data_IF_666300961671
#
_entry.id   IF_666300961671
#
_cell.length_a   1.000
_cell.length_b   1.000
_cell.length_c   1.000
_cell.angle_alpha   90.00
_cell.angle_beta   90.00
_cell.angle_gamma   90.00
#
_symmetry.space_group_name_H-M   'P 1'
#
loop_
_entity.id
_entity.type
_entity.pdbx_description
1 polymer ?
#
# COMPACT_ATOMS: atom_id res chain seq x y z
N UNK A 1 20.92 -22.16 1.25
CA UNK A 1 19.67 -21.88 1.71
C UNK A 1 19.04 -20.59 2.33
N UNK A 2 18.22 -20.30 2.36
CA UNK A 2 17.61 -19.11 2.78
C UNK A 2 16.39 -19.52 3.98
N UNK A 3 16.56 -19.37 5.40
CA UNK A 3 15.91 -19.49 6.38
C UNK A 3 15.49 -18.34 7.39
N UNK A 4 14.21 -18.22 7.32
CA UNK A 4 12.98 -17.12 7.39
C UNK A 4 11.68 -17.25 8.03
N UNK A 5 11.05 -16.80 8.77
CA UNK A 5 9.63 -16.80 9.41
C UNK A 5 8.94 -15.58 8.50
N UNK A 6 7.95 -15.54 8.17
CA UNK A 6 7.31 -14.60 7.65
C UNK A 6 5.51 -14.36 8.09
N UNK A 7 5.34 -13.91 8.88
CA UNK A 7 4.05 -13.92 9.87
C UNK A 7 3.52 -12.50 9.32
N UNK A 8 2.18 -12.67 8.48
CA UNK A 8 1.20 -11.61 7.99
C UNK A 8 -0.38 -11.53 8.50
N UNK A 9 -0.37 -10.34 8.77
CA UNK A 9 -1.85 -10.19 9.58
C UNK A 9 -2.46 -9.40 8.58
N UNK A 10 -3.93 -9.13 8.37
CA UNK A 10 -4.60 -8.72 7.16
C UNK A 10 -6.16 -8.81 8.25
N UNK A 11 -6.55 -7.69 7.84
CA UNK A 11 -8.22 -7.07 8.39
C UNK A 11 -8.71 -6.33 7.63
N UNK A 12 -9.54 -6.55 7.30
CA UNK A 12 -10.68 -5.68 6.35
C UNK A 12 -12.15 -5.69 6.93
N UNK A 13 -12.91 -4.80 7.16
CA UNK A 13 -14.02 -4.13 7.61
C UNK A 13 -14.81 -3.20 6.91
N UNK A 14 -15.78 -3.43 6.41
CA UNK A 14 -16.73 -3.02 5.54
C UNK A 14 -18.30 -3.28 6.32
N UNK A 15 -18.52 -0.93 6.62
CA UNK A 15 -19.46 -1.09 7.72
C UNK A 15 -20.23 -0.14 6.65
N UNK A 16 -21.49 -0.90 6.42
CA UNK A 16 -22.79 0.36 5.69
C UNK A 16 -23.28 1.23 6.80
N UNK A 17 -22.98 2.04 6.39
CA UNK A 17 -23.58 3.65 7.24
C UNK A 17 -25.25 3.71 6.87
N UNK A 18 -25.64 3.44 5.51
CA UNK A 18 -26.83 3.40 4.99
C UNK A 18 -26.72 2.50 3.55
N UNK A 19 -27.42 2.40 3.25
CA UNK A 19 -27.72 1.61 1.62
C UNK A 19 -26.74 2.32 0.41
N UNK A 20 -26.83 3.60 0.39
CA UNK A 20 -25.86 4.43 -0.38
C UNK A 20 -24.44 4.05 0.24
N UNK A 21 -24.31 4.37 1.35
CA UNK A 21 -22.86 4.91 1.80
C UNK A 21 -22.27 3.81 2.63
N UNK A 22 -20.95 3.64 2.64
CA UNK A 22 -20.58 2.16 3.00
C UNK A 22 -18.95 3.12 3.69
N UNK A 23 -18.58 3.15 4.74
CA UNK A 23 -17.29 3.17 5.04
C UNK A 23 -16.82 1.68 5.49
N UNK A 24 -15.23 1.50 4.76
CA UNK A 24 -14.25 0.75 4.53
C UNK A 24 -13.28 0.99 5.08
N UNK A 25 -12.18 0.05 6.25
CA UNK A 25 -11.19 -0.18 6.28
C UNK A 25 -9.94 -1.29 6.37
N UNK A 26 -9.21 -1.40 5.73
CA UNK A 26 -8.04 -2.55 5.91
C UNK A 26 -6.77 -1.85 6.14
N UNK A 27 -6.40 -2.80 7.59
CA UNK A 27 -4.81 -2.63 7.55
C UNK A 27 -3.98 -4.05 7.45
N UNK A 28 -3.10 -4.23 7.22
CA UNK A 28 -1.97 -5.54 6.88
C UNK A 28 -0.92 -4.93 7.60
N UNK A 29 -0.20 -6.38 8.14
CA UNK A 29 1.16 -5.94 8.66
C UNK A 29 1.46 -6.81 8.23
N UNK A 30 3.74 -6.74 8.15
CA UNK A 30 4.31 -8.21 7.93
C UNK A 30 5.58 -8.34 8.28
N UNK A 31 6.12 -8.95 9.00
CA UNK A 31 7.38 -8.76 9.39
C UNK A 31 8.39 -10.60 9.10
N UNK A 32 9.30 -10.11 7.82
CA UNK A 32 10.31 -11.20 7.78
C UNK A 32 11.36 -11.54 8.93
N UNK A 33 12.00 -12.58 9.57
CA UNK A 33 12.98 -12.72 10.83
C UNK A 33 13.29 -14.03 10.35
N UNK A 34 14.70 -13.82 9.90
CA UNK A 34 15.50 -14.73 9.16
C UNK A 34 16.66 -15.51 10.97
N UNK A 35 16.59 -16.43 10.70
CA UNK A 35 17.24 -17.23 11.98
C UNK A 35 18.58 -18.11 11.29
N UNK A 36 19.32 -18.77 12.39
CA UNK A 36 20.63 -19.78 12.22
C UNK A 36 21.41 -18.41 11.28
N UNK A 37 21.72 -17.49 11.32
CA UNK A 37 22.32 -16.42 10.90
C UNK A 37 22.12 -16.40 8.51
N UNK A 38 20.90 -16.67 8.84
CA UNK A 38 20.38 -15.90 7.21
C UNK A 38 20.16 -14.70 7.30
N UNK A 39 20.39 -14.44 5.74
CA UNK A 39 19.82 -13.47 5.23
C UNK A 39 18.44 -13.45 4.87
N UNK A 40 17.87 -12.09 4.67
CA UNK A 40 16.65 -12.49 3.74
C UNK A 40 16.88 -11.80 2.36
N UNK A 41 16.20 -12.62 1.45
CA UNK A 41 16.40 -12.53 -0.09
C UNK A 41 15.83 -11.48 -0.47
N UNK A 42 16.89 -10.84 -1.58
CA UNK A 42 15.92 -9.65 -2.13
C UNK A 42 14.72 -9.48 -2.65
N UNK A 43 14.24 -10.76 -3.11
CA UNK A 43 13.11 -10.50 -4.49
C UNK A 43 11.82 -11.31 -3.08
N UNK A 44 12.17 -11.53 -1.49
CA UNK A 44 11.22 -11.87 -0.26
C UNK A 44 10.68 -10.50 0.28
N UNK A 45 11.96 -9.81 0.27
CA UNK A 45 11.39 -8.53 1.02
C UNK A 45 9.89 -7.59 0.64
N UNK A 46 9.50 -6.61 1.43
CA UNK A 46 8.64 -5.83 1.07
C UNK A 46 9.02 -4.37 0.50
N UNK A 47 7.79 -4.22 -0.25
CA UNK A 47 7.59 -3.05 -0.76
C UNK A 47 6.16 -3.22 -1.26
N UNK A 48 5.85 -1.46 -0.64
CA UNK A 48 4.73 -0.80 -0.61
C UNK A 48 4.17 0.32 -1.88
N UNK A 49 3.07 0.42 -2.40
CA UNK A 49 3.06 1.62 -3.39
C UNK A 49 2.08 0.80 -4.33
N UNK A 50 1.35 1.60 -5.25
CA UNK A 50 0.25 1.21 -5.97
C UNK A 50 -1.26 0.87 -5.71
N UNK A 51 -2.11 0.28 -6.74
CA UNK A 51 -3.45 0.54 -6.28
C UNK A 51 -3.74 -0.42 -4.88
N UNK A 52 -3.40 -1.43 -4.47
CA UNK A 52 -3.47 -2.39 -3.96
C UNK A 52 -2.95 -2.06 -2.33
N UNK A 53 -2.17 -1.12 -2.06
CA UNK A 53 -1.34 -0.75 -1.33
C UNK A 53 -1.83 0.82 -0.75
N UNK A 54 -0.64 1.57 -0.95
CA UNK A 54 -0.60 3.36 -1.26
C UNK A 54 -0.72 4.03 -2.32
N UNK A 55 -2.16 4.09 -2.62
CA UNK A 55 -2.34 4.49 -4.00
C UNK A 55 -2.01 6.10 -4.45
N UNK A 56 -2.09 6.59 -5.68
CA UNK A 56 -0.82 7.57 -5.81
C UNK A 56 0.10 7.65 -5.66
N UNK A 57 0.93 6.49 -4.79
CA UNK A 57 2.22 5.90 -4.86
C UNK A 57 2.57 4.69 -6.47
N UNK A 58 3.68 5.18 -7.06
CA UNK A 58 3.86 4.41 -8.22
C UNK A 58 4.06 2.97 -7.47
N UNK A 59 3.67 1.94 -7.95
CA UNK A 59 4.07 0.45 -7.87
C UNK A 59 5.26 -0.24 -7.38
N UNK A 60 5.57 -0.53 -6.19
CA UNK A 60 6.93 -0.68 -5.06
C UNK A 60 8.00 0.13 -5.07
N UNK A 61 6.95 1.66 -5.24
CA UNK A 61 8.16 3.00 -4.94
C UNK A 61 8.33 2.61 -3.40
N UNK A 62 7.08 2.52 -2.44
CA UNK A 62 7.51 2.83 -1.29
C UNK A 62 8.23 1.77 -0.32
N UNK A 63 9.38 1.81 -0.12
CA UNK A 63 10.71 1.30 0.25
C UNK A 63 11.32 1.69 1.47
N UNK A 64 11.95 1.41 2.43
CA UNK A 64 12.75 1.83 3.35
C UNK A 64 13.63 3.25 2.90
N UNK A 65 13.39 4.14 4.05
CA UNK A 65 14.20 5.56 4.03
C UNK A 65 14.53 5.64 5.29
N UNK A 66 15.74 6.56 5.31
CA UNK A 66 16.36 6.66 6.58
C UNK A 66 15.55 7.97 6.59
N UNK A 67 15.85 8.87 7.97
CA UNK A 67 15.70 10.07 8.39
C UNK A 67 15.60 11.63 7.30
N UNK A 68 17.42 11.22 6.96
CA UNK A 68 17.81 12.19 6.19
C UNK A 68 16.45 12.15 4.25
N UNK A 69 15.89 10.98 4.28
CA UNK A 69 15.34 10.89 2.82
C UNK A 69 16.10 10.03 2.02
N UNK A 70 17.12 8.76 2.50
CA UNK A 70 17.89 8.76 1.70
C UNK A 70 17.17 6.65 1.51
N UNK A 71 17.50 6.00 0.68
CA UNK A 71 17.34 4.64 0.74
C UNK A 71 18.16 4.04 1.34
N UNK A 72 17.64 2.75 1.65
CA UNK A 72 18.56 1.60 2.09
C UNK A 72 18.50 0.92 0.37
N UNK A 73 20.35 0.76 0.29
CA UNK A 73 20.83 0.47 -1.36
C UNK A 73 21.08 -1.22 -1.10
N UNK A 74 20.96 -1.70 -2.30
CA UNK A 74 21.60 -2.62 -2.03
C UNK A 74 23.40 -2.85 -2.91
N UNK A 75 24.04 -3.95 -2.60
CA UNK A 75 25.66 -3.50 -2.95
C UNK A 75 25.55 -3.11 -4.65
N UNK A 76 24.45 -3.32 -5.12
CA UNK A 76 24.59 -2.60 -6.89
C UNK A 76 23.84 -1.26 -6.95
N UNK A 77 23.38 -0.85 -5.96
CA UNK A 77 22.57 0.70 -6.39
C UNK A 77 21.30 0.74 -6.09
N UNK A 78 20.61 -0.58 -6.18
CA UNK A 78 19.49 -0.26 -6.36
C UNK A 78 18.26 -0.43 -4.40
N UNK A 79 17.43 0.05 -4.98
CA UNK A 79 17.05 -0.08 -3.84
C UNK A 79 15.92 -0.93 -3.27
N UNK A 80 16.16 -1.19 -1.80
CA UNK A 80 16.05 -2.58 -1.21
C UNK A 80 14.78 -2.13 -0.52
N UNK A 81 13.84 -3.64 -0.30
CA UNK A 81 12.93 -3.77 0.17
C UNK A 81 12.93 -3.51 1.87
N UNK A 82 12.03 -3.59 2.12
CA UNK A 82 11.87 -3.43 3.62
C UNK A 82 11.59 -4.98 4.24
N UNK A 83 12.17 -5.65 5.40
CA UNK A 83 11.77 -6.74 6.25
C UNK A 83 10.40 -6.59 7.13
N UNK A 84 9.51 -5.59 7.29
CA UNK A 84 8.41 -5.46 7.82
C UNK A 84 7.70 -4.37 7.07
N UNK A 85 6.26 -4.35 7.49
CA UNK A 85 5.69 -3.19 6.43
C UNK A 85 4.29 -2.85 7.99
N UNK A 86 3.61 -2.03 7.34
CA UNK A 86 2.33 -1.66 8.17
C UNK A 86 2.12 -0.59 6.72
N UNK A 87 0.26 -1.17 6.69
CA UNK A 87 -0.64 -0.27 6.24
C UNK A 87 -1.91 -0.07 6.84
N UNK A 88 -2.20 0.75 6.57
CA UNK A 88 -4.07 0.80 6.32
C UNK A 88 -4.78 1.63 5.50
N UNK A 89 -5.73 1.35 4.82
CA UNK A 89 -6.20 2.11 3.80
C UNK A 89 -8.04 2.44 4.44
N UNK A 90 -7.87 3.72 4.41
CA UNK A 90 -9.71 4.24 4.77
C UNK A 90 -10.12 4.19 3.38
N UNK A 91 -11.53 3.73 3.28
CA UNK A 91 -12.25 4.32 2.02
C UNK A 91 -14.27 4.34 2.48
N UNK A 92 -14.45 5.67 2.13
CA UNK A 92 -15.30 5.78 2.37
C UNK A 92 -16.15 5.97 0.84
N UNK A 93 -16.91 5.19 0.56
CA UNK A 93 -17.54 4.79 -0.31
C UNK A 93 -19.18 4.88 -0.97
N UNK A 94 -19.63 5.45 -1.98
CA UNK A 94 -20.92 6.14 -2.32
C UNK A 94 -21.36 5.25 -3.36
N UNK A 95 -22.62 4.32 -3.77
CA UNK A 95 -22.87 4.02 -4.15
C UNK A 95 -23.51 5.27 -4.96
N UNK A 96 -23.41 5.17 -6.63
CA UNK A 96 -23.89 6.31 -7.32
C UNK A 96 -25.39 5.78 -8.40
N UNK A 97 -25.47 4.58 -8.34
CA UNK A 97 -26.55 3.36 -8.96
C UNK A 97 -25.91 2.31 -9.69
N UNK A 98 -26.54 1.53 -10.23
CA UNK A 98 -26.27 0.75 -10.79
C UNK A 98 -24.84 -0.09 -11.03
N UNK A 99 -23.49 -0.36 -11.84
CA UNK A 99 -22.24 -0.43 -11.05
C UNK A 99 -21.58 -0.23 -10.25
N UNK A 100 -22.05 1.36 -10.37
CA UNK A 100 -20.77 2.48 -10.26
C UNK A 100 -20.89 2.88 -8.59
N UNK A 101 -19.53 2.84 -8.27
CA UNK A 101 -19.20 3.52 -6.90
C UNK A 101 -18.29 4.53 -6.97
N UNK A 102 -18.58 5.15 -6.46
CA UNK A 102 -17.38 6.92 -6.21
C UNK A 102 -16.85 6.52 -4.70
N UNK A 103 -15.38 6.87 -4.98
CA UNK A 103 -14.74 6.17 -3.45
C UNK A 103 -13.86 7.58 -3.17
N UNK A 104 -13.89 7.98 -1.78
CA UNK A 104 -12.99 8.96 -1.20
C UNK A 104 -11.81 7.86 -0.51
N UNK A 105 -10.73 8.30 -0.21
CA UNK A 105 -9.53 7.13 0.41
C UNK A 105 -8.59 8.15 0.94
N UNK A 106 -8.52 7.25 1.77
CA UNK A 106 -6.69 7.46 2.69
C UNK A 106 -5.91 6.53 2.90
N UNK A 107 -4.64 6.52 2.42
CA UNK A 107 -3.86 5.63 2.15
C UNK A 107 -2.70 5.76 3.39
N UNK A 108 -2.07 4.78 4.11
CA UNK A 108 -1.14 5.39 5.41
C UNK A 108 -0.46 3.90 5.56
N UNK A 109 0.98 3.81 5.32
CA UNK A 109 1.67 3.36 5.37
C UNK A 109 3.28 3.09 4.90
N UNK A 110 4.19 2.17 5.26
CA UNK A 110 5.45 2.18 5.38
C UNK A 110 5.99 0.74 5.47
N UNK A 111 7.33 0.30 4.73
CA UNK A 111 8.07 -0.74 4.82
C UNK A 111 9.40 0.07 5.58
N UNK A 112 9.80 -1.05 6.14
CA UNK A 112 11.39 -0.61 7.07
C UNK A 112 12.60 -1.65 6.72
N UNK A 113 13.49 -1.16 7.04
CA UNK A 113 14.59 -1.85 6.97
C UNK A 113 15.18 -2.72 8.34
N UNK A 114 15.43 -3.98 8.54
CA UNK A 114 15.78 -4.41 9.48
C UNK A 114 16.53 -3.77 10.72
N UNK A 115 17.38 -3.16 10.06
CA UNK A 115 18.56 -2.32 10.94
C UNK A 115 18.06 -0.88 11.58
N UNK A 116 16.88 -0.46 11.17
CA UNK A 116 15.65 0.74 11.25
C UNK A 116 14.79 0.17 11.90
N UNK A 117 14.50 -0.64 12.34
CA UNK A 117 13.64 -1.13 12.95
C UNK A 117 11.68 -0.20 12.85
N UNK A 118 11.02 -0.31 13.86
CA UNK A 118 9.77 0.54 13.65
C UNK A 118 9.94 2.04 13.83
N UNK A 119 9.75 2.81 12.54
CA UNK A 119 9.90 4.09 12.39
C UNK A 119 8.43 4.75 11.98
N UNK A 120 8.23 4.94 12.99
CA UNK A 120 6.52 5.12 12.44
C UNK A 120 6.39 6.57 12.36
N UNK A 121 7.47 7.45 12.41
CA UNK A 121 7.70 8.82 11.95
C UNK A 121 8.03 8.97 10.28
N UNK A 122 8.47 8.07 9.99
CA UNK A 122 8.27 7.50 8.17
C UNK A 122 7.38 7.57 7.32
N UNK A 123 6.20 7.28 8.09
CA UNK A 123 4.66 6.83 7.29
C UNK A 123 4.44 7.81 6.52
N UNK A 124 4.30 6.92 5.01
CA UNK A 124 3.89 7.91 4.24
C UNK A 124 2.02 7.65 3.76
N UNK A 125 1.96 8.89 3.57
CA UNK A 125 0.30 9.17 3.15
C UNK A 125 -0.23 9.58 2.22
N UNK A 126 -1.18 9.01 1.70
CA UNK A 126 -1.97 9.86 0.23
C UNK A 126 -3.41 9.73 0.80
N UNK A 127 -4.04 10.48 -0.63
CA UNK A 127 -5.81 10.40 -0.14
C UNK A 127 -6.14 10.55 -1.91
N UNK A 128 -7.13 10.25 -1.72
CA UNK A 128 -7.60 10.78 -2.95
C UNK A 128 -8.90 10.11 -3.91
N UNK A 129 -9.55 10.09 -4.87
CA UNK A 129 -10.58 9.78 -5.38
C UNK A 129 -10.73 8.03 -6.53
N UNK A 130 -11.16 7.65 -5.92
CA UNK A 130 -11.56 6.82 -6.80
C UNK A 130 -12.92 5.95 -7.78
N UNK A 131 -13.38 6.15 -8.90
CA UNK A 131 -13.98 5.53 -9.71
C UNK A 131 -13.98 4.13 -10.10
N UNK A 132 -14.96 3.12 -9.36
CA UNK A 132 -15.50 1.93 -9.50
C UNK A 132 -16.76 1.54 -10.46
N UNK A 133 -16.14 0.81 -11.18
CA UNK A 133 -17.11 -0.12 -11.90
C UNK A 133 -17.37 -1.29 -11.84
N UNK A 134 -18.44 -2.12 -11.67
CA UNK A 134 -18.16 -3.63 -11.20
C UNK A 134 -18.33 -4.10 -12.79
N UNK A 135 -17.79 -4.47 -13.63
CA UNK A 135 -18.54 -5.17 -14.73
C UNK A 135 -19.20 -6.39 -14.77
N UNK A 136 -20.84 -6.48 -15.01
CA UNK A 136 -21.96 -8.00 -15.02
C UNK A 136 -20.97 -9.29 -15.52
N UNK A 137 -20.25 -9.03 -16.66
CA UNK A 137 -19.44 -9.95 -17.70
C UNK A 137 -18.57 -10.74 -16.76
N UNK A 138 -17.66 -10.07 -16.25
CA UNK A 138 -16.40 -10.78 -16.04
C UNK A 138 -16.17 -10.32 -14.14
N UNK A 139 -17.32 -9.97 -13.42
CA UNK A 139 -17.45 -9.60 -12.18
C UNK A 139 -16.28 -8.67 -11.35
N UNK A 140 -15.85 -8.60 -12.59
CA UNK A 140 -14.45 -7.52 -11.92
C UNK A 140 -14.35 -6.03 -11.89
N UNK A 141 -13.63 -5.31 -10.86
CA UNK A 141 -14.10 -3.78 -11.16
C UNK A 141 -13.25 -3.15 -12.02
N UNK A 142 -13.23 -2.60 -13.05
CA UNK A 142 -12.36 -0.99 -13.32
C UNK A 142 -12.34 -0.24 -11.86
N UNK A 143 -11.31 0.03 -11.65
CA UNK A 143 -11.04 0.90 -11.13
C UNK A 143 -10.18 2.56 -11.96
N UNK A 144 -10.31 3.48 -11.53
CA UNK A 144 -9.84 4.70 -11.98
C UNK A 144 -9.20 5.43 -10.97
N UNK A 145 -8.59 5.57 -10.42
CA UNK A 145 -7.55 6.07 -8.96
C UNK A 145 -6.76 7.11 -9.58
N UNK A 146 -7.15 8.41 -8.45
CA UNK A 146 -6.46 9.31 -8.71
C UNK A 146 -6.18 9.46 -7.55
N UNK A 147 -4.90 9.84 -6.92
CA UNK A 147 -4.10 9.45 -5.64
C UNK A 147 -2.73 10.81 -5.52
N UNK A 148 -3.08 11.38 -4.17
CA UNK A 148 -2.43 12.73 -4.09
C UNK A 148 -1.72 12.15 -3.06
N UNK A 149 0.17 11.79 -2.83
CA UNK A 149 0.75 12.00 -1.83
C UNK A 149 1.09 13.32 -1.05
N UNK A 150 0.50 13.07 0.18
CA UNK A 150 0.07 14.52 1.22
C UNK A 150 1.89 14.95 1.83
N UNK A 151 3.03 13.77 1.69
CA UNK A 151 4.05 14.76 2.13
C UNK A 151 4.83 13.93 0.96
N UNK A 152 5.22 14.20 -0.14
CA UNK A 152 6.14 13.82 -1.28
C UNK A 152 7.73 14.23 -0.36
N UNK A 153 9.04 13.19 -0.86
CA UNK A 153 10.22 13.61 -0.73
C UNK A 153 10.18 14.26 -1.74
N UNK A 154 11.27 15.23 -2.00
CA UNK A 154 11.74 15.48 -3.19
C UNK A 154 12.04 15.09 -4.64
N UNK A 155 12.29 13.69 -4.32
CA UNK A 155 12.51 12.63 -5.61
C UNK A 155 11.25 12.10 -6.04
N UNK A 156 10.05 12.72 -5.10
CA UNK A 156 8.54 11.60 -5.15
C UNK A 156 7.70 12.64 -6.39
N UNK A 157 7.04 11.97 -7.00
CA UNK A 157 5.95 12.88 -7.59
C UNK A 157 4.54 12.99 -6.98
N UNK A 158 4.04 14.43 -6.93
CA UNK A 158 2.83 14.70 -5.90
C UNK A 158 1.92 13.84 -6.03
N UNK A 159 1.41 13.37 -7.41
CA UNK A 159 0.29 12.90 -7.66
C UNK A 159 0.56 11.53 -8.59
N UNK A 160 -0.57 10.91 -9.13
CA UNK A 160 -0.70 9.61 -9.75
C UNK A 160 -1.72 9.19 -10.22
N UNK A 161 -2.19 8.79 -11.38
CA UNK A 161 -3.19 8.52 -11.68
C UNK A 161 -2.93 6.90 -12.47
N UNK A 162 -3.98 6.06 -11.76
CA UNK A 162 -4.08 4.53 -11.49
C UNK A 162 -5.06 3.73 -12.53
N UNK A 163 -4.97 2.76 -13.10
CA UNK A 163 -5.90 1.83 -14.08
C UNK A 163 -5.49 0.62 -13.13
N UNK A 164 -6.72 -0.15 -12.56
CA UNK A 164 -6.82 -1.54 -12.25
C UNK A 164 -8.15 -2.43 -12.93
N UNK A 165 -8.05 -3.73 -12.83
CA UNK A 165 -9.11 -4.67 -12.79
C UNK A 165 -9.33 -5.11 -11.93
N UNK A 166 -9.96 -5.66 -11.01
CA UNK A 166 -9.61 -6.77 -10.22
C UNK A 166 -9.83 -6.08 -8.63
N UNK A 167 -10.34 -6.50 -7.39
CA UNK A 167 -10.84 -6.16 -5.69
C UNK A 167 -9.90 -5.49 -5.50
N UNK A 168 -10.24 -4.83 -4.98
CA UNK A 168 -9.48 -3.96 -3.69
C UNK A 168 -8.85 -4.85 -2.51
N UNK A 169 -7.82 -4.79 -2.12
CA UNK A 169 -7.29 -5.42 -0.86
C UNK A 169 -7.74 -6.94 -0.43
#
# INVERSE_FOLDING_TARGET
DFNYVRPEVGFSIFHPLTRRYILAANVEAGWIRPFNGSQIPLYDRYFLGGERSLRGFSYYSVVPRKDNGDFFLTPNGSRMGGDRYLQLNLEYQIKLGGPLKFILFADVGNTWHEQQGWQLGLLRYSAGAELRITLPIFQAPLRFIYGVNLKPFPDEKRSDFQFSIGTTF
#
